data_IF_088317210678
#
_entry.id   IF_088317210678
#
_cell.length_a   1.000
_cell.length_b   1.000
_cell.length_c   1.000
_cell.angle_alpha   90.00
_cell.angle_beta   90.00
_cell.angle_gamma   90.00
#
_symmetry.space_group_name_H-M   'P 1'
#
loop_
_entity.id
_entity.type
_entity.pdbx_description
1 polymer ?
#
# COMPACT_ATOMS: atom_id res chain seq x y z
N UNK A 1 -0.27 10.67 -1.92
CA UNK A 1 -0.01 8.86 -2.45
C UNK A 1 -0.11 7.56 -1.63
N UNK A 2 -0.60 7.04 -1.63
CA UNK A 2 -0.73 5.66 -0.91
C UNK A 2 0.71 4.86 -1.69
N UNK A 3 0.94 3.69 -0.17
CA UNK A 3 1.51 2.90 -0.65
C UNK A 3 1.67 1.80 -1.75
N UNK A 4 0.35 1.65 -2.17
CA UNK A 4 -0.13 0.65 -3.33
C UNK A 4 0.82 1.46 -4.56
N UNK A 5 0.18 3.03 -4.45
CA UNK A 5 0.27 3.88 -5.56
C UNK A 5 2.14 3.93 -5.97
N UNK A 6 2.79 3.84 -5.17
CA UNK A 6 3.73 4.53 -4.74
C UNK A 6 4.47 3.05 -5.11
N UNK A 7 4.01 1.80 -5.28
CA UNK A 7 4.68 0.45 -5.33
C UNK A 7 4.19 0.25 -6.87
N UNK A 8 3.20 0.55 -7.37
CA UNK A 8 2.56 0.44 -8.99
C UNK A 8 3.87 1.31 -9.65
N UNK A 9 3.81 2.88 -9.29
CA UNK A 9 4.36 3.59 -10.17
C UNK A 9 6.00 3.83 -10.22
N UNK A 10 6.54 3.46 -9.13
CA UNK A 10 8.04 3.12 -9.19
C UNK A 10 8.82 2.21 -8.43
N UNK A 11 10.14 2.00 -8.98
CA UNK A 11 11.20 0.96 -8.90
C UNK A 11 12.51 1.68 -8.52
N UNK A 12 13.04 0.73 -7.55
CA UNK A 12 14.48 1.42 -7.38
C UNK A 12 15.35 1.33 -8.83
N UNK A 13 15.90 2.37 -8.96
CA UNK A 13 16.90 2.48 -9.89
C UNK A 13 18.42 2.15 -9.38
N UNK A 14 18.82 1.03 -9.79
CA UNK A 14 20.07 0.33 -9.72
C UNK A 14 20.88 0.97 -10.53
N UNK A 15 22.00 1.65 -10.55
CA UNK A 15 23.24 2.36 -11.33
C UNK A 15 23.87 0.65 -11.99
N UNK A 16 23.56 0.43 -13.44
CA UNK A 16 24.41 -0.66 -13.72
C UNK A 16 25.76 -0.66 -13.81
N UNK A 17 26.46 -1.27 -12.96
CA UNK A 17 27.55 -1.83 -12.68
C UNK A 17 28.60 -1.77 -13.94
N UNK A 18 29.34 -1.71 -14.83
CA UNK A 18 30.21 -1.50 -15.84
C UNK A 18 31.45 -3.07 -15.91
N UNK A 19 30.93 -4.05 -15.31
CA UNK A 19 31.83 -4.99 -14.71
C UNK A 19 31.38 -5.91 -15.07
N UNK A 20 30.13 -6.31 -15.14
CA UNK A 20 29.57 -7.67 -15.52
C UNK A 20 28.82 -7.79 -16.70
N UNK A 21 30.04 -8.46 -17.48
CA UNK A 21 29.44 -8.73 -18.71
C UNK A 21 29.49 -10.57 -18.12
N UNK A 22 28.71 -10.84 -17.67
CA UNK A 22 28.37 -12.54 -17.05
C UNK A 22 27.18 -12.68 -16.82
N UNK A 23 26.47 -13.70 -17.64
CA UNK A 23 25.11 -13.75 -17.27
C UNK A 23 24.49 -14.14 -16.38
N UNK A 24 24.05 -12.85 -16.00
CA UNK A 24 22.71 -13.07 -15.05
C UNK A 24 21.35 -13.39 -15.43
N UNK A 25 21.25 -14.42 -14.90
CA UNK A 25 19.87 -14.79 -15.21
C UNK A 25 18.21 -14.56 -14.45
N UNK A 26 18.68 -13.07 -14.12
CA UNK A 26 17.63 -11.97 -13.82
C UNK A 26 17.40 -11.41 -14.89
N UNK A 27 17.09 -12.40 -16.18
CA UNK A 27 16.40 -11.44 -16.94
C UNK A 27 15.51 -10.70 -17.01
N UNK A 28 15.12 -9.76 -16.38
CA UNK A 28 13.68 -9.06 -16.23
C UNK A 28 13.46 -8.80 -17.65
N UNK A 29 12.02 -9.77 -17.66
CA UNK A 29 11.20 -10.02 -19.47
C UNK A 29 10.67 -8.48 -19.63
N UNK A 30 11.03 -7.18 -18.68
CA UNK A 30 10.49 -6.05 -19.14
C UNK A 30 11.44 -5.04 -19.11
N UNK A 31 13.04 -5.60 -19.18
CA UNK A 31 14.23 -4.82 -19.71
C UNK A 31 13.86 -4.43 -21.41
N UNK A 32 13.25 -5.34 -22.13
CA UNK A 32 13.58 -5.19 -23.40
C UNK A 32 12.80 -4.47 -24.34
N UNK A 33 12.38 -2.81 -23.68
CA UNK A 33 12.31 -2.23 -24.48
C UNK A 33 13.43 -1.07 -25.13
N UNK A 34 13.78 -1.26 -25.98
CA UNK A 34 14.70 -0.34 -26.22
C UNK A 34 14.29 1.45 -26.25
N UNK A 35 15.53 2.30 -26.00
CA UNK A 35 15.10 3.29 -25.82
C UNK A 35 14.33 4.59 -25.36
N UNK A 36 13.43 3.97 -24.00
CA UNK A 36 12.55 4.94 -23.47
C UNK A 36 13.53 5.49 -22.82
N UNK A 37 14.26 6.79 -22.78
CA UNK A 37 14.62 7.38 -21.50
C UNK A 37 13.65 7.40 -20.35
N UNK A 38 13.53 6.44 -19.29
CA UNK A 38 13.34 6.62 -18.52
C UNK A 38 13.15 7.48 -17.01
N UNK A 39 11.96 8.06 -16.92
CA UNK A 39 11.87 9.19 -16.30
C UNK A 39 12.77 8.97 -14.69
N UNK A 40 13.21 9.83 -13.92
CA UNK A 40 14.08 9.73 -13.01
C UNK A 40 13.20 10.82 -12.02
N UNK A 41 13.36 10.51 -10.36
CA UNK A 41 12.90 11.23 -9.30
C UNK A 41 13.99 10.49 -8.47
N UNK A 42 14.39 11.83 -7.64
CA UNK A 42 15.21 12.08 -6.33
C UNK A 42 14.90 12.00 -5.31
N UNK A 43 15.06 11.27 -4.48
CA UNK A 43 14.08 11.04 -3.07
C UNK A 43 15.11 12.02 -1.92
N UNK A 44 14.76 12.42 -0.61
CA UNK A 44 15.41 12.74 0.09
C UNK A 44 16.69 12.64 0.75
N UNK A 45 17.30 11.36 -0.06
CA UNK A 45 18.41 10.94 0.61
C UNK A 45 19.45 10.94 -0.36
N UNK A 46 18.84 11.25 -2.05
CA UNK A 46 19.81 11.41 -3.19
C UNK A 46 19.75 9.95 -4.07
N UNK A 47 19.21 9.27 -3.33
CA UNK A 47 19.17 7.71 -3.83
C UNK A 47 17.71 8.22 -4.97
N UNK A 48 17.83 7.44 -5.97
CA UNK A 48 17.02 7.74 -7.11
C UNK A 48 15.82 6.25 -7.33
N UNK A 49 14.75 6.79 -8.08
CA UNK A 49 13.98 5.93 -8.62
C UNK A 49 13.53 5.86 -9.60
N UNK A 50 12.97 4.88 -10.95
CA UNK A 50 12.76 4.87 -11.95
C UNK A 50 10.95 5.17 -11.64
N UNK A 51 10.63 6.22 -12.80
CA UNK A 51 9.01 6.52 -13.01
C UNK A 51 8.79 4.87 -14.17
N UNK A 52 7.83 4.28 -13.96
CA UNK A 52 7.86 2.67 -14.71
C UNK A 52 6.28 3.31 -16.04
N UNK A 53 6.55 3.12 -17.36
CA UNK A 53 5.74 3.41 -18.19
C UNK A 53 4.79 2.91 -18.11
N UNK A 54 4.32 1.87 -17.59
CA UNK A 54 3.01 1.20 -17.10
C UNK A 54 3.09 0.86 -15.47
N UNK A 55 1.81 1.22 -15.12
CA UNK A 55 1.60 0.81 -13.62
C UNK A 55 1.75 -0.88 -13.39
N UNK A 56 2.22 -0.99 -12.71
CA UNK A 56 2.76 -2.73 -12.37
C UNK A 56 1.69 -3.22 -11.19
N UNK A 57 1.04 -4.59 -11.45
CA UNK A 57 -0.07 -5.43 -10.62
C UNK A 57 0.48 -5.33 -8.92
N UNK A 58 0.00 -4.94 -7.97
CA UNK A 58 0.29 -4.78 -6.93
C UNK A 58 -0.70 -6.03 -6.02
N UNK A 59 0.03 -7.58 -5.67
CA UNK A 59 -0.60 -8.60 -4.87
C UNK A 59 -0.62 -8.16 -3.39
N UNK A 60 -1.94 -7.90 -2.82
CA UNK A 60 -2.02 -7.85 -1.46
C UNK A 60 -2.78 -9.63 -0.76
N UNK A 61 -2.38 -9.60 0.58
CA UNK A 61 -2.80 -10.57 0.80
C UNK A 61 -4.38 -10.79 0.60
N UNK A 62 -5.35 -11.79 0.97
CA UNK A 62 -6.66 -11.36 0.87
C UNK A 62 -6.74 -11.47 2.19
N UNK A 63 -7.30 -10.97 3.11
CA UNK A 63 -7.74 -11.05 4.06
C UNK A 63 -9.64 -10.68 4.37
N UNK A 64 -10.18 -11.66 5.41
CA UNK A 64 -11.69 -11.64 5.23
C UNK A 64 -11.97 -11.21 6.92
N UNK A 65 -12.20 -9.89 7.37
CA UNK A 65 -13.23 -9.69 8.18
C UNK A 65 -13.58 -10.63 8.75
N UNK A 66 -14.20 -11.40 8.65
CA UNK A 66 -15.27 -12.59 9.57
C UNK A 66 -13.81 -13.57 10.02
N UNK A 67 -13.00 -13.90 9.09
CA UNK A 67 -12.11 -15.09 9.46
C UNK A 67 -11.02 -14.65 10.41
N UNK A 68 -10.37 -12.95 10.20
CA UNK A 68 -9.68 -12.37 11.57
C UNK A 68 -9.59 -10.87 11.16
N UNK A 69 -9.97 -10.62 12.24
CA UNK A 69 -10.45 -8.97 12.27
C UNK A 69 -9.33 -8.32 12.18
N UNK A 70 -8.26 -8.75 13.12
CA UNK A 70 -6.88 -8.23 13.50
C UNK A 70 -5.98 -8.12 12.39
N UNK A 71 -5.63 -8.96 11.08
CA UNK A 71 -5.09 -9.10 10.07
C UNK A 71 -5.89 -8.19 8.95
N UNK A 72 -6.84 -8.36 9.37
CA UNK A 72 -7.72 -7.28 8.05
C UNK A 72 -7.50 -6.00 8.16
N UNK A 73 -8.04 -5.28 9.55
CA UNK A 73 -7.77 -3.65 9.73
C UNK A 73 -5.98 -3.54 9.51
N UNK A 74 -5.43 -4.40 10.05
CA UNK A 74 -3.98 -4.01 10.14
C UNK A 74 -2.93 -4.14 7.78
N UNK A 75 -4.09 -5.27 7.19
CA UNK A 75 -3.80 -5.03 5.50
C UNK A 75 -4.12 -3.88 5.42
N UNK A 76 -5.38 -3.27 5.25
CA UNK A 76 -5.57 -2.22 5.12
C UNK A 76 -4.57 -0.97 5.81
N UNK A 77 -4.21 -0.92 6.80
CA UNK A 77 -3.20 0.12 7.34
C UNK A 77 -2.00 -0.23 6.51
N UNK A 78 -1.34 -0.95 6.02
CA UNK A 78 -0.32 -1.16 5.86
C UNK A 78 -0.43 -0.87 4.31
N UNK A 79 -1.73 -1.18 3.55
CA UNK A 79 -1.84 -1.01 2.09
C UNK A 79 -2.40 0.43 1.49
N UNK A 80 -2.55 1.33 2.73
CA UNK A 80 -3.43 2.37 2.54
C UNK A 80 -2.70 3.62 3.35
N UNK A 81 -1.95 3.58 4.27
CA UNK A 81 -1.02 4.36 5.22
C UNK A 81 0.78 4.44 4.59
N UNK A 82 1.02 5.72 4.58
CA UNK A 82 2.37 5.52 4.17
C UNK A 82 3.24 5.60 5.44
N UNK A 83 4.55 4.85 5.83
CA UNK A 83 5.00 4.28 6.75
C UNK A 83 6.39 4.77 6.43
N UNK A 84 7.24 4.78 7.33
CA UNK A 84 8.73 4.52 7.62
C UNK A 84 9.02 3.12 7.68
N UNK A 85 8.66 3.24 9.09
CA UNK A 85 8.33 1.67 9.89
C UNK A 85 7.26 0.86 10.09
N UNK A 86 7.32 -0.19 10.44
CA UNK A 86 5.99 -1.01 10.25
C UNK A 86 5.02 -0.46 12.01
N UNK A 87 6.62 -0.86 12.62
CA UNK A 87 5.97 0.21 14.04
C UNK A 87 5.41 1.01 14.11
N UNK A 88 5.09 2.37 13.38
CA UNK A 88 4.46 3.56 13.55
C UNK A 88 3.05 3.11 13.03
N UNK A 89 2.54 1.94 12.40
CA UNK A 89 1.01 1.72 11.89
C UNK A 89 0.63 1.39 12.88
N UNK A 90 0.93 0.81 14.72
CA UNK A 90 -0.05 0.13 15.08
C UNK A 90 0.41 1.22 16.68
N UNK A 91 1.27 2.64 16.36
CA UNK A 91 2.40 2.60 17.34
C UNK A 91 0.77 3.40 18.39
N UNK A 92 0.85 3.53 19.40
CA UNK A 92 -0.18 3.85 20.70
C UNK A 92 -1.72 3.25 20.47
N UNK A 93 -1.43 2.37 19.78
CA UNK A 93 -3.04 1.22 19.75
C UNK A 93 -2.97 0.33 20.08
N UNK A 94 -4.20 -0.35 20.67
CA UNK A 94 -3.83 -1.97 21.57
C UNK A 94 -4.24 -2.66 20.59
N UNK A 95 -4.79 -2.42 19.22
CA UNK A 95 -5.34 -3.57 18.12
C UNK A 95 -5.03 -2.33 16.58
N UNK A 96 -5.12 -3.22 15.62
CA UNK A 96 -5.17 -2.66 14.47
C UNK A 96 -6.52 -2.37 13.73
N UNK A 97 -7.53 -2.57 14.38
CA UNK A 97 -8.98 -1.97 14.35
C UNK A 97 -8.69 -0.70 15.25
N UNK A 98 -8.21 -0.46 16.26
CA UNK A 98 -8.63 1.00 16.66
C UNK A 98 -7.31 1.73 16.02
N UNK A 99 -6.33 1.39 15.45
CA UNK A 99 -5.35 2.25 14.79
C UNK A 99 -6.32 2.62 13.46
N UNK A 100 -6.95 1.93 12.88
CA UNK A 100 -7.52 1.95 11.93
C UNK A 100 -8.81 2.80 11.68
N UNK A 101 -9.31 2.84 12.84
CA UNK A 101 -10.85 4.02 13.23
C UNK A 101 -10.06 5.11 13.67
N UNK A 102 -9.14 5.32 14.25
CA UNK A 102 -8.49 6.63 14.75
C UNK A 102 -8.01 7.58 13.64
N UNK A 103 -7.79 6.77 12.29
CA UNK A 103 -7.10 7.28 11.27
C UNK A 103 -7.92 7.26 9.90
N UNK A 104 -9.11 6.79 10.44
CA UNK A 104 -10.53 6.76 9.55
C UNK A 104 -10.63 8.05 7.72
N UNK A 105 -10.42 9.59 8.57
CA UNK A 105 -10.28 10.76 7.85
C UNK A 105 -9.19 10.73 6.88
N UNK A 106 -7.87 10.31 7.89
CA UNK A 106 -6.58 9.86 6.61
C UNK A 106 -6.62 8.72 5.62
N UNK A 107 -6.71 8.36 6.05
CA UNK A 107 -7.20 6.71 5.15
C UNK A 107 -8.26 7.32 4.15
N UNK A 108 -9.60 7.97 4.32
CA UNK A 108 -10.37 8.25 3.33
C UNK A 108 -10.08 9.37 2.40
N UNK A 109 -8.91 10.47 2.87
CA UNK A 109 -8.58 10.99 2.13
C UNK A 109 -7.45 10.29 0.65
N UNK A 110 -6.61 9.66 1.71
CA UNK A 110 -5.63 8.85 0.40
C UNK A 110 -5.90 7.82 0.15
N UNK A 111 -7.49 7.84 0.20
CA UNK A 111 -8.63 6.27 -0.73
C UNK A 111 -8.70 7.34 -2.12
N UNK A 112 -8.58 8.60 -2.21
CA UNK A 112 -9.04 9.47 -3.10
C UNK A 112 -8.79 9.08 -5.03
N UNK A 113 -7.29 9.00 -4.79
CA UNK A 113 -6.94 8.93 -6.08
C UNK A 113 -6.72 6.96 -6.16
N UNK A 114 -7.64 6.39 -5.67
CA UNK A 114 -7.39 4.84 -6.28
C UNK A 114 -9.43 4.19 -6.13
N UNK A 115 -10.02 4.41 -7.09
CA UNK A 115 -11.02 4.16 -6.98
C UNK A 115 -12.08 2.92 -6.88
N UNK A 116 -11.24 1.53 -7.27
CA UNK A 116 -11.31 0.35 -6.87
C UNK A 116 -11.13 -0.05 -5.69
N UNK A 117 -10.09 0.68 -4.82
CA UNK A 117 -9.77 0.43 -3.79
C UNK A 117 -10.02 1.13 -2.63
N UNK A 118 -10.85 2.26 -2.73
CA UNK A 118 -11.84 2.93 -1.98
C UNK A 118 -12.99 2.61 -1.50
N UNK A 119 -13.86 1.63 -2.65
CA UNK A 119 -14.43 0.92 -2.56
C UNK A 119 -14.35 -0.06 -1.18
N UNK A 120 -13.58 -1.03 -1.39
CA UNK A 120 -12.87 -1.69 -0.20
C UNK A 120 -12.91 -1.10 1.10
N UNK A 121 -12.10 0.33 1.37
CA UNK A 121 -12.13 1.15 2.65
C UNK A 121 -13.68 1.52 2.71
N UNK A 122 -14.01 1.50 2.39
CA UNK A 122 -16.12 2.00 2.07
C UNK A 122 -16.80 1.02 2.64
N UNK A 123 -16.38 -0.12 1.80
CA UNK A 123 -16.80 -0.90 2.65
C UNK A 123 -16.73 -1.69 4.36
N UNK A 124 -15.33 -1.92 4.42
CA UNK A 124 -14.49 -1.74 6.16
C UNK A 124 -15.13 -0.81 6.97
N UNK A 125 -15.29 0.54 6.75
CA UNK A 125 -15.56 1.16 7.68
C UNK A 125 -17.23 0.99 7.76
N UNK A 126 -18.26 0.70 6.31
CA UNK A 126 -19.85 0.61 6.96
C UNK A 126 -19.95 -0.74 7.29
N UNK A 127 -18.68 -2.15 7.56
CA UNK A 127 -18.71 -3.03 8.33
C UNK A 127 -18.60 -2.77 9.51
N UNK A 128 -17.61 -2.28 10.01
CA UNK A 128 -17.53 -1.40 11.33
C UNK A 128 -18.68 -1.05 12.40
N UNK A 129 -19.36 0.05 10.96
CA UNK A 129 -20.40 0.95 11.35
C UNK A 129 -21.58 -0.32 11.95
N UNK A 130 -21.92 -1.03 10.94
CA UNK A 130 -22.93 -2.09 11.40
C UNK A 130 -22.78 -2.87 12.27
N UNK A 131 -21.63 -3.34 12.79
CA UNK A 131 -20.93 -4.43 13.67
C UNK A 131 -21.24 -3.13 15.14
N UNK A 132 -20.80 -2.20 15.01
CA UNK A 132 -21.26 -1.19 16.11
C UNK A 132 -22.80 -0.87 17.07
N UNK A 133 -23.65 -0.51 15.48
CA UNK A 133 -24.79 -0.26 16.15
C UNK A 133 -25.41 -1.58 16.27
N UNK A 134 -25.22 -3.21 16.33
CA UNK A 134 -25.37 -4.02 16.78
C UNK A 134 -25.04 -4.87 17.50
N UNK A 135 -24.08 -4.01 18.44
CA UNK A 135 -23.25 -4.20 19.87
C UNK A 135 -24.06 -3.31 20.92
N UNK A 136 -24.42 -2.18 20.04
CA UNK A 136 -25.16 -1.58 21.24
C UNK A 136 -26.46 -2.37 21.70
N UNK A 137 -26.47 -2.59 23.36
CA UNK A 137 -27.34 -3.14 23.53
C UNK A 137 -28.72 -2.62 23.43
N UNK A 138 -29.76 -3.17 23.21
CA UNK A 138 -30.75 -2.41 23.34
C UNK A 138 -31.73 -1.95 24.52
N UNK A 139 -31.39 -0.54 24.88
CA UNK A 139 -31.70 0.00 25.88
C UNK A 139 -33.71 -0.08 25.93
N UNK A 140 -33.57 -1.13 26.54
CA UNK A 140 -35.19 -1.30 27.13
C UNK A 140 -35.18 -0.64 28.65
#
# INVERSE_FOLDING_TARGET
>A
MSLTEFAMLFVPFYPKKASETEESFDHDPFEEQPNVRRSLVTLSGDSKMVVRNVPAVVRVPYFIASSDLEKFFYSLLVQYMPYRSETELLEGFDSAKDAFLARENQLKEMSRHMRQHREQLENAFNQIYAFGILQQPEVL
#
